data_IF_457806039474
#
_entry.id   IF_457806039474
#
_cell.length_a   1.000
_cell.length_b   1.000
_cell.length_c   1.000
_cell.angle_alpha   90.00
_cell.angle_beta   90.00
_cell.angle_gamma   90.00
#
_symmetry.space_group_name_H-M   'P 1'
#
loop_
_entity.id
_entity.type
_entity.pdbx_description
1 polymer ?
#
# COMPACT_ATOMS: atom_id res chain seq x y z
N UNK A 1 27.28 -4.70 8.61
CA UNK A 1 26.42 -5.67 8.23
C UNK A 1 25.44 -4.57 8.95
N UNK A 2 25.31 -3.48 8.16
CA UNK A 2 24.89 -2.29 8.68
C UNK A 2 23.07 -2.34 7.78
N UNK A 3 22.31 -3.12 8.72
CA UNK A 3 20.49 -2.65 7.96
C UNK A 3 20.28 -1.40 8.03
N UNK A 4 19.94 -1.27 6.68
CA UNK A 4 19.24 0.04 6.69
C UNK A 4 17.87 0.27 6.95
N UNK A 5 18.07 1.10 8.25
CA UNK A 5 16.55 1.04 9.11
C UNK A 5 16.03 2.07 7.71
N UNK A 6 15.49 1.15 6.49
CA UNK A 6 14.81 2.34 5.95
C UNK A 6 13.39 2.50 6.82
N UNK A 7 13.06 3.97 7.01
CA UNK A 7 12.09 4.33 8.00
C UNK A 7 11.09 3.60 7.36
N UNK A 8 9.93 3.29 8.71
CA UNK A 8 9.39 2.27 8.71
C UNK A 8 8.02 3.24 8.18
N UNK A 9 8.04 3.35 6.99
CA UNK A 9 7.08 4.07 6.07
C UNK A 9 5.93 3.31 7.17
N UNK A 10 4.62 3.91 7.53
CA UNK A 10 3.78 2.95 8.62
C UNK A 10 3.12 2.64 7.20
N UNK A 11 3.13 1.69 6.16
CA UNK A 11 2.48 1.62 4.85
C UNK A 11 1.57 0.90 5.80
N UNK A 12 0.09 1.60 5.82
CA UNK A 12 -1.00 0.91 5.79
C UNK A 12 -1.42 0.26 4.66
N UNK A 13 -2.45 -0.91 4.53
CA UNK A 13 -3.25 -1.55 3.69
C UNK A 13 -4.06 -0.57 2.89
N UNK A 14 -4.08 -0.85 2.21
CA UNK A 14 -5.17 0.22 1.03
C UNK A 14 -6.97 -0.47 1.62
N UNK A 15 -7.25 0.38 2.08
CA UNK A 15 -8.85 -0.04 2.62
C UNK A 15 -9.67 -0.33 1.65
N UNK A 16 -10.05 -0.36 0.16
CA UNK A 16 -10.32 0.00 -0.62
C UNK A 16 -10.20 -1.96 -1.47
N UNK A 17 -8.66 -2.00 -1.62
CA UNK A 17 -8.23 -3.50 -1.94
C UNK A 17 -8.12 -4.04 -1.01
N UNK A 18 -7.59 -3.77 0.10
CA UNK A 18 -7.54 -4.54 1.24
C UNK A 18 -6.63 -4.83 1.36
N UNK A 19 -5.20 -4.59 0.26
CA UNK A 19 -3.63 -4.73 0.20
C UNK A 19 -3.62 -5.56 -0.85
N UNK A 20 -4.81 -5.80 -2.55
CA UNK A 20 -4.39 -6.71 -2.86
C UNK A 20 -4.12 -6.51 -4.29
N UNK A 21 -4.09 -5.32 -4.11
CA UNK A 21 -3.85 -4.06 -5.61
C UNK A 21 -4.92 -4.17 -6.58
N UNK A 22 -6.10 -4.80 -6.57
CA UNK A 22 -7.25 -4.98 -7.12
C UNK A 22 -8.54 -4.87 -6.24
N UNK A 23 -9.57 -3.72 -6.86
CA UNK A 23 -10.78 -3.75 -6.83
C UNK A 23 -11.92 -4.04 -7.94
N UNK A 24 -12.72 -5.19 -8.00
CA UNK A 24 -13.50 -5.31 -8.44
C UNK A 24 -13.14 -5.77 -10.49
N UNK A 25 -12.07 -7.02 -9.92
CA UNK A 25 -10.93 -7.23 -11.49
C UNK A 25 -10.00 -5.96 -11.60
N UNK A 26 -10.48 -5.05 -11.57
CA UNK A 26 -9.01 -3.54 -12.20
C UNK A 26 -8.28 -3.57 -11.15
N UNK A 27 -7.60 -2.79 -11.19
CA UNK A 27 -6.01 -2.35 -10.99
C UNK A 27 -6.98 -1.31 -9.97
N UNK A 28 -7.06 -1.35 -8.64
CA UNK A 28 -7.41 -0.64 -7.54
C UNK A 28 -7.33 1.07 -7.77
N UNK A 29 -7.84 2.08 -8.32
CA UNK A 29 -7.47 3.16 -8.56
C UNK A 29 -7.12 4.01 -7.25
N UNK A 30 -7.51 3.75 -6.08
CA UNK A 30 -7.06 4.55 -5.27
C UNK A 30 -5.32 4.26 -4.86
N UNK A 31 -4.72 2.65 -4.71
CA UNK A 31 -3.42 2.67 -4.26
C UNK A 31 -2.34 2.30 -6.14
N UNK A 32 -3.46 2.37 -7.15
CA UNK A 32 -2.57 2.16 -8.27
C UNK A 32 -1.92 0.87 -8.32
N UNK A 33 -2.55 -0.63 -7.60
CA UNK A 33 -2.71 -1.41 -8.01
C UNK A 33 -0.92 -2.02 -6.52
N UNK A 34 -0.58 -0.89 -6.12
CA UNK A 34 0.35 -1.25 -4.86
C UNK A 34 -0.17 -2.05 -3.90
N UNK A 35 -1.50 -1.73 -3.63
CA UNK A 35 -1.90 -2.69 -2.19
C UNK A 35 -1.84 -1.67 -0.83
N UNK A 36 -1.03 -0.50 -1.24
CA UNK A 36 -0.74 0.23 0.26
C UNK A 36 -1.33 1.58 0.21
N UNK A 37 -2.16 1.77 0.93
CA UNK A 37 -2.64 2.99 1.07
C UNK A 37 -1.86 3.91 1.68
N UNK A 38 -1.01 5.05 1.19
CA UNK A 38 -0.42 6.32 1.15
C UNK A 38 -1.18 7.62 1.51
N UNK A 39 -2.63 6.91 2.35
CA UNK A 39 -3.08 8.55 2.54
C UNK A 39 -3.05 9.10 4.07
N UNK A 40 -1.95 9.22 4.10
CA UNK A 40 -1.06 9.99 5.21
C UNK A 40 -1.49 9.18 6.88
N UNK A 41 -0.81 9.86 7.71
CA UNK A 41 0.01 10.99 7.92
C UNK A 41 -1.24 12.29 8.11
#
# INVERSE_FOLDING_TARGET
MTAVEEPLIVRHRCCTCNGTGLYDDQTCADCHGTGIDNHGA
#
